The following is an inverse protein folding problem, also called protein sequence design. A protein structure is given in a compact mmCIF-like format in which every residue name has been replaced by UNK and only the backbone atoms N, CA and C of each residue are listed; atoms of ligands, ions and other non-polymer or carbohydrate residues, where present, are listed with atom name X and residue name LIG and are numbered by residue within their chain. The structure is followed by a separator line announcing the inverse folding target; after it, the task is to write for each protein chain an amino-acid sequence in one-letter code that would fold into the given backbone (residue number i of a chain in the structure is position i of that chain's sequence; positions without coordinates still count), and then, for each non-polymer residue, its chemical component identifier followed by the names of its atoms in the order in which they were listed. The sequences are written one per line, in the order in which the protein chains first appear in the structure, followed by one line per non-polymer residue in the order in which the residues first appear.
data_IF_217165445851
#
_entry.id   IF_217165445851
#
_cell.length_a   1.000
_cell.length_b   1.000
_cell.length_c   1.000
_cell.angle_alpha   90.00
_cell.angle_beta   90.00
_cell.angle_gamma   90.00
#
_symmetry.space_group_name_H-M   'P 1'
#
loop_
_entity.id
_entity.type
_entity.pdbx_description
1 polymer ?
#
# COMPACT_ATOMS: atom_id res chain seq x y z
N UNK A 1 -29.69 -3.39 -8.78
CA UNK A 1 -28.23 -2.95 -9.10
C UNK A 1 -27.80 -3.01 -10.64
N UNK A 2 -27.57 -2.67 -11.67
CA UNK A 2 -27.43 -2.71 -13.23
C UNK A 2 -26.01 -2.13 -13.11
N UNK A 3 -24.57 -2.70 -13.98
CA UNK A 3 -23.57 -1.75 -14.41
C UNK A 3 -22.55 -1.08 -13.05
N UNK A 4 -23.06 -1.23 -11.89
CA UNK A 4 -22.02 -1.27 -11.05
C UNK A 4 -20.65 -2.09 -11.25
N UNK A 5 -19.35 -1.87 -11.30
CA UNK A 5 -18.24 -3.02 -10.83
C UNK A 5 -18.61 -3.52 -9.55
N UNK A 6 -18.02 -4.99 -9.56
CA UNK A 6 -18.25 -5.77 -8.37
C UNK A 6 -16.07 -5.97 -8.22
N UNK A 7 -15.76 -6.54 -7.04
CA UNK A 7 -14.85 -6.71 -6.69
C UNK A 7 -14.00 -8.10 -6.80
N UNK A 8 -13.55 -8.40 -7.42
CA UNK A 8 -12.37 -9.60 -6.64
C UNK A 8 -11.29 -9.73 -6.25
N UNK A 9 -11.33 -10.43 -4.55
CA UNK A 9 -10.20 -10.38 -4.21
C UNK A 9 -9.10 -10.87 -4.64
N UNK A 10 -8.21 -10.41 -4.79
CA UNK A 10 -6.44 -10.26 -5.51
C UNK A 10 -5.50 -10.38 -5.05
N UNK A 11 -4.74 -10.13 -3.98
CA UNK A 11 -3.41 -9.98 -3.43
C UNK A 11 -4.09 -9.34 -2.06
N UNK A 12 -3.58 -10.31 -1.04
CA UNK A 12 -2.96 -9.19 0.28
C UNK A 12 -1.08 -9.16 0.05
N UNK A 13 -1.05 -7.18 0.46
CA UNK A 13 0.68 -7.15 0.17
C UNK A 13 0.39 -6.16 1.74
N UNK A 14 1.81 -7.07 2.03
CA UNK A 14 1.95 -6.29 3.54
C UNK A 14 3.58 -5.83 3.41
N UNK A 15 4.16 -4.73 4.04
CA UNK A 15 4.90 -4.01 4.15
C UNK A 15 5.40 -3.34 4.67
N UNK A 16 6.78 -3.75 5.56
CA UNK A 16 7.52 -3.30 7.12
C UNK A 16 7.92 -1.69 6.26
N UNK A 17 7.57 -0.52 6.99
CA UNK A 17 8.05 0.69 7.01
C UNK A 17 8.98 0.88 8.25
N UNK A 18 9.97 1.88 7.98
CA UNK A 18 10.72 2.62 8.87
C UNK A 18 10.49 4.00 9.38
N UNK A 19 11.42 4.49 10.05
CA UNK A 19 10.85 5.84 10.76
C UNK A 19 11.10 7.16 9.61
N UNK A 20 9.75 7.69 9.56
CA UNK A 20 9.82 8.92 8.37
C UNK A 20 10.78 9.89 8.62
N UNK A 21 11.15 10.42 7.44
CA UNK A 21 11.96 11.37 7.18
C UNK A 21 11.37 12.75 6.78
N UNK A 22 10.88 13.06 7.70
CA UNK A 22 10.75 15.09 7.65
C UNK A 22 11.07 16.03 6.75
N UNK A 23 10.55 16.03 5.63
CA UNK A 23 10.91 17.10 4.06
C UNK A 23 10.28 18.34 5.11
N UNK A 24 9.18 18.15 5.10
CA UNK A 24 8.66 19.89 5.18
C UNK A 24 7.83 20.37 4.33
N UNK A 25 7.28 21.69 4.05
CA UNK A 25 7.05 22.09 3.32
C UNK A 25 7.17 24.05 3.19
N UNK A 26 7.97 24.21 1.88
CA UNK A 26 8.49 25.69 1.79
C UNK A 26 6.62 26.39 1.15
N UNK A 27 6.31 25.80 -0.25
CA UNK A 27 5.57 26.71 -0.62
C UNK A 27 4.07 26.02 -0.76
N UNK A 28 3.91 25.03 -0.31
CA UNK A 28 2.84 24.12 -0.42
C UNK A 28 2.99 22.96 1.43
N UNK A 29 1.80 21.69 1.28
CA UNK A 29 1.46 20.93 1.96
C UNK A 29 2.99 20.27 2.71
N UNK A 30 3.51 20.20 3.38
CA UNK A 30 4.32 19.34 4.09
C UNK A 30 4.60 18.00 3.87
N UNK A 31 5.61 17.42 3.23
CA UNK A 31 6.21 16.23 2.89
C UNK A 31 6.92 15.72 3.42
N UNK A 32 6.42 14.39 3.84
CA UNK A 32 6.79 13.47 4.97
C UNK A 32 7.35 11.99 4.04
N UNK A 33 8.74 11.16 4.04
CA UNK A 33 9.20 10.02 3.14
C UNK A 33 9.08 9.04 4.30
N UNK A 34 8.25 7.76 4.12
CA UNK A 34 8.28 6.59 4.47
C UNK A 34 9.16 5.97 3.92
N UNK A 35 10.19 5.46 4.02
CA UNK A 35 11.31 4.05 3.63
C UNK A 35 10.04 2.86 3.68
N UNK A 36 9.91 2.31 3.05
CA UNK A 36 9.31 0.75 2.92
C UNK A 36 10.59 -0.23 2.77
N UNK A 37 10.94 -0.97 3.97
CA UNK A 37 12.34 -2.12 4.12
C UNK A 37 12.13 -2.88 3.38
N UNK A 38 11.21 -3.48 3.60
CA UNK A 38 10.36 -5.12 3.34
C UNK A 38 8.90 -5.33 2.96
N UNK A 39 9.22 -6.22 2.43
CA UNK A 39 7.55 -6.59 2.16
C UNK A 39 7.31 -7.88 1.26
N UNK A 40 5.91 -8.41 1.20
CA UNK A 40 5.06 -9.40 0.53
C UNK A 40 3.97 -9.08 -0.68
N UNK A 41 3.98 -9.33 -1.45
CA UNK A 41 2.75 -9.50 -2.36
C UNK A 41 2.01 -10.97 -2.17
N UNK A 42 0.98 -11.48 -1.81
CA UNK A 42 0.40 -12.82 -2.15
C UNK A 42 -0.60 -12.68 -2.80
N UNK A 43 -1.04 -13.63 -3.71
CA UNK A 43 -2.20 -13.52 -4.56
C UNK A 43 -3.45 -14.20 -3.45
N UNK A 44 -4.82 -13.99 -3.78
CA UNK A 44 -5.67 -14.75 -3.16
C UNK A 44 -6.08 -15.96 -3.83
N UNK A 45 -6.81 -16.62 -2.86
CA UNK A 45 -7.19 -18.02 -3.68
C UNK A 45 -8.26 -17.69 -4.90
N UNK A 46 -8.06 -17.99 -6.36
CA UNK A 46 -8.69 -17.95 -7.32
C UNK A 46 -8.47 -16.62 -8.27
N UNK A 47 -7.35 -15.91 -7.63
CA UNK A 47 -6.96 -14.73 -8.86
C UNK A 47 -5.51 -15.10 -9.41
N UNK A 48 -5.55 -14.78 -11.28
CA UNK A 48 -5.02 -14.59 -11.98
C UNK A 48 -4.59 -13.53 -12.70
N UNK A 49 -3.41 -13.60 -13.23
CA UNK A 49 -2.48 -14.22 -13.17
C UNK A 49 -1.44 -14.15 -11.35
N UNK A 50 -1.46 -15.28 -10.94
CA UNK A 50 -0.63 -15.41 -9.81
C UNK A 50 0.31 -14.32 -9.30
N UNK A 51 0.64 -13.97 -8.50
CA UNK A 51 1.39 -12.79 -8.15
C UNK A 51 1.98 -12.91 -6.91
N UNK A 52 2.55 -13.84 -6.64
CA UNK A 52 3.66 -14.07 -5.22
C UNK A 52 5.26 -13.81 -5.41
N UNK A 53 5.73 -12.55 -4.37
CA UNK A 53 6.88 -12.02 -4.66
C UNK A 53 6.63 -11.28 -3.15
N UNK A 54 8.45 -10.50 -3.47
CA UNK A 54 8.96 -9.79 -2.19
C UNK A 54 8.73 -8.49 -2.97
N UNK A 55 9.04 -7.55 -1.47
CA UNK A 55 9.16 -6.35 -2.59
C UNK A 55 11.33 -6.45 -2.03
N UNK A 56 11.57 -5.17 -3.40
CA UNK A 56 13.20 -6.08 -4.05
C UNK A 56 13.67 -4.96 -4.01
N UNK A 57 14.84 -4.32 -3.70
CA UNK A 57 15.47 -2.79 -3.45
C UNK A 57 14.78 -2.15 -2.18
N UNK A 58 14.65 -0.55 -2.37
CA UNK A 58 14.09 0.36 -1.51
C UNK A 58 12.77 0.74 -2.28
N UNK A 59 11.84 0.83 -1.54
CA UNK A 59 10.57 1.31 -1.91
C UNK A 59 9.86 2.97 -1.51
N UNK A 60 9.29 3.63 -1.61
CA UNK A 60 9.25 4.86 -0.69
C UNK A 60 7.20 5.56 -0.43
N UNK A 61 6.77 5.97 0.40
CA UNK A 61 6.09 6.57 0.22
C UNK A 61 6.14 8.00 0.34
N UNK A 62 5.68 8.41 -0.64
CA UNK A 62 5.92 10.03 -0.13
C UNK A 62 4.37 10.57 0.12
N UNK A 63 4.11 10.86 1.15
CA UNK A 63 3.23 11.18 1.79
C UNK A 63 2.98 12.71 2.27
N UNK A 64 1.53 13.38 1.61
CA UNK A 64 1.32 14.99 1.85
C UNK A 64 0.45 15.07 2.83
N UNK A 65 -0.08 15.55 4.27
CA UNK A 65 -0.93 15.77 5.19
C UNK A 65 -1.66 16.85 4.42
N UNK A 66 -3.06 16.33 4.82
CA UNK A 66 -4.07 17.64 4.39
C UNK A 66 -3.92 18.96 5.43
N UNK A 67 -4.20 20.15 5.09
CA UNK A 67 -4.17 21.19 5.97
C UNK A 67 -4.52 21.24 6.82
N UNK A 68 -5.79 20.63 7.29
CA UNK A 68 -6.67 20.27 8.24
C UNK A 68 -6.13 19.14 9.14
N UNK A 69 -5.31 18.31 9.05
CA UNK A 69 -4.81 17.04 9.44
C UNK A 69 -5.98 16.13 9.45
N UNK A 70 -6.87 15.98 8.93
CA UNK A 70 -7.87 15.31 8.88
C UNK A 70 -7.73 13.70 8.08
N UNK A 71 -6.49 14.04 7.14
CA UNK A 71 -5.87 13.09 6.07
C UNK A 71 -4.45 12.79 6.01
N UNK A 72 -3.63 11.82 5.51
CA UNK A 72 -2.61 11.86 4.52
C UNK A 72 -2.81 11.40 2.92
N UNK A 73 -2.06 12.02 2.77
CA UNK A 73 -2.24 11.28 1.15
C UNK A 73 -1.22 11.07 0.42
N UNK A 74 -1.33 9.34 0.20
CA UNK A 74 -0.07 8.30 -0.62
C UNK A 74 0.08 8.52 -1.20
N UNK A 75 1.73 8.49 -1.95
CA UNK A 75 2.04 8.22 -3.14
C UNK A 75 3.44 6.86 -3.15
N UNK A 76 3.64 6.38 -3.60
CA UNK A 76 3.76 5.29 -3.59
C UNK A 76 4.13 4.92 -4.37
N UNK A 77 5.90 4.12 -4.13
CA UNK A 77 6.71 3.90 -5.67
C UNK A 77 7.61 2.53 -4.95
N UNK A 78 7.43 1.70 -5.39
CA UNK A 78 8.04 0.38 -5.37
C UNK A 78 8.25 -0.38 -6.12
N UNK A 79 8.54 -1.80 -6.00
CA UNK A 79 9.12 -3.17 -7.04
C UNK A 79 8.99 -4.20 -5.93
N UNK A 80 8.05 -5.16 -6.67
CA UNK A 80 8.31 -6.75 -6.39
C UNK A 80 9.10 -7.47 -7.40
N UNK A 81 9.79 -8.35 -6.97
CA UNK A 81 10.48 -9.46 -7.57
C UNK A 81 9.54 -11.07 -6.80
N UNK A 82 9.39 -11.30 -8.05
CA UNK A 82 9.20 -13.05 -8.14
C UNK A 82 10.10 -13.86 -7.89
N UNK A 83 9.50 -15.39 -7.33
CA UNK A 83 10.30 -16.05 -7.18
C UNK A 83 10.98 -16.83 -9.09
N UNK A 84 10.28 -16.48 -9.68
CA UNK A 84 11.08 -16.49 -11.33
C UNK A 84 12.05 -15.40 -11.45
N UNK A 85 12.59 -14.74 -10.65
CA UNK A 85 13.12 -13.59 -11.33
C UNK A 85 12.41 -11.93 -11.54
N UNK A 86 11.23 -12.48 -11.99
CA UNK A 86 10.42 -10.60 -12.67
C UNK A 86 10.34 -10.10 -12.03
N UNK A 87 10.82 -8.67 -12.52
CA UNK A 87 10.66 -7.37 -11.59
C UNK A 87 8.66 -6.81 -12.56
N UNK A 88 8.09 -6.33 -11.13
CA UNK A 88 7.00 -5.37 -11.41
C UNK A 88 7.04 -4.45 -10.84
N UNK A 89 7.15 -3.02 -11.46
CA UNK A 89 6.65 -2.37 -10.55
C UNK A 89 5.97 -1.66 -10.00
N UNK A 90 5.36 -1.10 -9.02
CA UNK A 90 3.92 -1.45 -7.79
C UNK A 90 4.12 -0.03 -7.47
N UNK A 91 2.79 0.68 -8.04
CA UNK A 91 2.57 1.99 -7.82
C UNK A 91 1.34 2.02 -6.47
N UNK A 92 0.76 2.82 -5.90
CA UNK A 92 -0.44 2.80 -5.22
C UNK A 92 -0.68 4.70 -4.74
N UNK A 93 -1.70 4.65 -4.72
CA UNK A 93 -2.08 6.23 -4.35
C UNK A 93 -3.66 5.75 -3.59
N UNK A 94 -3.76 7.01 -2.27
CA UNK A 94 -4.57 7.17 -1.50
C UNK A 94 -4.54 7.72 -0.65
N UNK A 95 -6.02 7.58 -0.04
CA UNK A 95 -5.91 8.50 1.67
C UNK A 95 -5.98 8.09 2.93
N UNK A 96 -5.26 8.08 4.45
CA UNK A 96 -5.75 7.46 4.99
C UNK A 96 -5.87 8.77 5.70
N UNK A 97 -7.46 8.41 6.76
CA UNK A 97 -7.74 9.25 7.83
C UNK A 97 -7.01 8.81 9.11
N UNK A 98 -6.56 10.29 9.61
CA UNK A 98 -5.14 10.43 10.65
C UNK A 98 -6.34 10.26 12.27
N UNK A 99 -6.78 8.67 11.87
CA UNK A 99 -7.61 8.43 13.41
C UNK A 99 -6.66 8.64 14.68
N UNK A 100 -6.82 8.44 15.85
CA UNK A 100 -6.33 8.43 17.57
C UNK A 100 -5.37 7.05 17.18
N UNK A 101 -6.21 5.81 16.57
CA UNK A 101 -5.15 4.75 16.86
C UNK A 101 -3.94 5.05 15.67
N UNK A 102 -4.61 5.07 13.87
CA UNK A 102 -3.11 5.48 13.41
C UNK A 102 -1.97 6.29 13.96
N UNK A 103 -2.37 7.85 14.26
CA UNK A 103 -1.46 8.78 14.79
C UNK A 103 -1.17 7.74 16.00
N UNK A 104 -1.47 6.85 16.84
CA UNK A 104 -0.31 6.23 17.79
C UNK A 104 0.95 5.17 17.43
N UNK A 105 -0.28 4.52 16.25
CA UNK A 105 0.78 3.64 15.09
C UNK A 105 1.92 4.06 14.68
N UNK A 106 2.00 5.45 14.06
CA UNK A 106 2.58 6.62 13.53
C UNK A 106 3.85 6.97 14.15
N UNK A 107 3.42 7.42 15.62
CA UNK A 107 4.20 8.29 16.36
C UNK A 107 5.55 7.23 17.50
N UNK A 108 5.02 5.35 16.87
CA UNK A 108 5.92 4.45 17.84
C UNK A 108 5.08 4.36 19.29
N UNK A 109 4.00 4.82 19.36
CA UNK A 109 3.29 4.96 21.09
C UNK A 109 3.11 3.52 21.52
N UNK A 110 4.10 3.50 22.98
CA UNK A 110 4.12 1.90 23.45
C UNK A 110 3.02 1.17 23.46
N UNK A 111 1.56 2.39 23.50
CA UNK A 111 -0.17 1.64 23.55
C UNK A 111 -0.10 1.31 22.22
N UNK A 112 0.02 1.39 20.83
CA UNK A 112 -0.18 1.40 19.70
C UNK A 112 -0.86 -0.05 19.59
N UNK A 113 -2.24 -0.57 18.48
CA UNK A 113 -2.04 -1.67 18.50
C UNK A 113 -2.66 -1.59 17.33
N UNK A 114 -3.05 -2.99 16.44
CA UNK A 114 -3.48 -2.78 15.03
C UNK A 114 -4.55 -1.78 15.25
N UNK A 115 -4.61 -1.45 13.87
CA UNK A 115 -5.70 -0.81 13.48
C UNK A 115 -7.25 -1.48 13.01
N UNK A 116 -8.07 -1.06 12.91
CA UNK A 116 -9.21 -2.31 12.22
C UNK A 116 -9.10 -1.34 10.49
N UNK A 117 -9.55 -2.14 9.73
CA UNK A 117 -9.68 -1.63 8.40
C UNK A 117 -10.62 -0.73 8.18
N UNK A 118 -10.60 0.69 7.37
CA UNK A 118 -11.37 1.36 6.73
C UNK A 118 -11.18 2.68 7.03
N UNK A 119 -10.14 2.85 7.26
CA UNK A 119 -8.94 4.22 7.58
C UNK A 119 -8.21 4.83 6.22
N UNK A 120 -8.26 3.29 5.69
CA UNK A 120 -7.03 3.63 4.57
C UNK A 120 -7.57 3.04 3.07
N UNK A 121 -7.99 3.69 2.04
CA UNK A 121 -8.22 3.58 0.88
C UNK A 121 -7.25 3.97 -0.31
N UNK A 122 -7.13 2.80 -1.18
CA UNK A 122 -5.46 2.83 -1.77
C UNK A 122 -6.09 2.35 -3.61
N UNK A 123 -5.71 2.79 -4.73
CA UNK A 123 -5.75 2.06 -5.89
C UNK A 123 -4.27 2.22 -6.39
N UNK A 124 -4.27 0.71 -6.32
CA UNK A 124 -2.93 0.02 -7.13
C UNK A 124 -2.85 -0.16 -8.52
N UNK A 125 -1.46 0.37 -8.97
CA UNK A 125 -1.23 0.15 -10.41
C UNK A 125 0.49 -0.97 -10.48
N UNK A 126 0.70 -1.72 -11.45
CA UNK A 126 1.51 -2.33 -12.09
C UNK A 126 2.12 -2.29 -13.45
N UNK A 127 3.65 -2.01 -13.42
CA UNK A 127 4.18 -2.02 -14.48
C UNK A 127 5.45 -3.22 -15.26
N UNK A 128 5.21 -4.13 -15.96
CA UNK A 128 6.16 -4.70 -16.42
C UNK A 128 6.07 -5.01 -17.59
N UNK A 129 7.76 -5.81 -17.67
CA UNK A 129 7.85 -6.28 -19.46
C UNK A 129 7.32 -7.56 -19.70
N UNK A 130 7.12 -8.20 -18.68
CA UNK A 130 6.83 -9.89 -18.36
C UNK A 130 5.46 -10.30 -19.14
N UNK A 131 5.38 -10.87 -20.56
CA UNK A 131 4.29 -11.22 -20.76
C UNK A 131 3.42 -12.23 -19.97
N UNK A 132 3.59 -13.09 -19.20
CA UNK A 132 3.28 -14.13 -17.89
C UNK A 132 2.15 -13.14 -17.56
N UNK A 133 2.47 -11.75 -16.70
CA UNK A 133 1.81 -10.91 -15.88
C UNK A 133 1.19 -9.93 -16.28
N UNK A 134 1.55 -9.53 -17.75
CA UNK A 134 0.64 -8.28 -18.18
C UNK A 134 -0.54 -8.35 -18.21
N UNK A 135 -1.58 -8.72 -17.87
CA UNK A 135 -2.68 -8.37 -17.34
C UNK A 135 -3.07 -8.17 -16.01
N UNK A 136 -1.93 -7.88 -15.57
CA UNK A 136 -2.01 -6.63 -14.49
C UNK A 136 -2.06 -5.74 -14.56
N UNK A 137 -1.24 -5.42 -15.44
CA UNK A 137 -1.05 -3.75 -16.04
C UNK A 137 -2.32 -3.25 -16.58
N UNK A 138 -3.21 -3.96 -16.87
CA UNK A 138 -4.55 -3.30 -17.61
C UNK A 138 -5.52 -3.90 -16.06
N UNK A 139 -5.51 -4.18 -15.09
CA UNK A 139 -6.61 -4.20 -13.99
C UNK A 139 -6.29 -2.82 -13.51
N UNK A 140 -7.66 -2.62 -12.96
CA UNK A 140 -7.84 -1.63 -12.12
C UNK A 140 -8.11 -2.02 -10.20
N UNK A 141 -6.91 -1.44 -9.39
CA UNK A 141 -7.19 -2.11 -8.61
C UNK A 141 -7.44 -1.34 -7.25
N UNK A 142 -8.11 -1.45 -6.52
CA UNK A 142 -8.80 -0.78 -5.16
C UNK A 142 -8.18 -1.99 -3.64
N UNK A 143 -7.93 -1.23 -2.80
CA UNK A 143 -7.73 -1.98 -1.37
C UNK A 143 -7.92 -0.99 -0.12
N UNK A 144 -8.72 -1.85 0.62
CA UNK A 144 -8.55 -1.19 2.31
C UNK A 144 -7.06 -1.65 3.15
N UNK A 145 -6.35 -1.07 3.29
CA UNK A 145 -5.49 -0.91 4.35
C UNK A 145 -5.65 -0.51 5.65
N UNK A 146 -4.77 -1.12 6.21
CA UNK A 146 -4.89 -0.87 8.35
C UNK A 146 -3.39 -1.07 8.55
N UNK A 147 -2.77 -0.69 9.68
CA UNK A 147 -1.51 -0.55 10.45
C UNK A 147 -1.78 -1.88 11.43
N UNK A 148 -0.70 -2.93 11.28
CA UNK A 148 0.12 -4.01 12.29
C UNK A 148 0.84 -4.12 12.58
N UNK A 149 0.75 -4.06 14.32
CA UNK A 149 2.26 -4.05 15.06
C UNK A 149 2.43 -5.33 15.19
N UNK A 150 3.64 -5.71 14.71
CA UNK A 150 4.12 -6.83 15.18
C UNK A 150 5.47 -7.08 15.19
N UNK A 151 6.15 -7.63 15.99
CA UNK A 151 7.52 -7.53 15.69
C UNK A 151 8.47 -6.49 16.11
N UNK A 152 7.98 -5.62 16.77
CA UNK A 152 9.06 -4.53 17.37
C UNK A 152 8.39 -3.44 16.22
N UNK A 153 7.93 -3.76 15.07
CA UNK A 153 8.02 -2.75 13.75
C UNK A 153 6.48 -2.73 13.32
N UNK A 154 6.53 -1.72 12.38
CA UNK A 154 5.17 -1.39 11.74
C UNK A 154 5.48 -2.07 10.53
N UNK A 155 4.00 -2.80 10.18
CA UNK A 155 3.62 -3.14 9.10
C UNK A 155 2.18 -2.74 8.43
N UNK A 156 1.96 -2.41 7.35
CA UNK A 156 0.97 -1.60 6.57
C UNK A 156 0.47 -2.97 5.90
N UNK A 157 -0.53 -3.30 6.05
CA UNK A 157 -1.35 -5.00 5.15
C UNK A 157 -2.41 -4.25 4.68
N UNK A 158 -2.75 -4.35 3.12
CA UNK A 158 -3.75 -4.60 2.14
C UNK A 158 -4.00 -5.60 1.81
N UNK A 159 -5.59 -5.25 1.44
CA UNK A 159 -6.25 -6.37 0.68
C UNK A 159 -6.76 -5.98 -0.18
N UNK A 160 -5.78 -6.29 -1.03
CA UNK A 160 -6.16 -5.29 -2.68
C UNK A 160 -7.63 -6.31 -3.28
N UNK A 161 -8.39 -5.61 -4.23
CA UNK A 161 -9.30 -6.37 -4.79
C UNK A 161 -8.93 -5.65 -6.28
N UNK A 162 -9.39 -6.52 -7.29
CA UNK A 162 -9.59 -6.22 -9.44
C UNK A 162 -11.16 -5.96 -9.19
N UNK A 163 -11.39 -4.47 -9.84
CA UNK A 163 -12.46 -4.26 -10.28
C UNK A 163 -12.82 -4.88 -11.36
N UNK A 164 -13.84 -5.64 -11.17
CA UNK A 164 -15.01 -6.73 -12.21
C UNK A 164 -16.50 -6.28 -12.78
N UNK A 165 -16.60 -6.68 -14.05
CA UNK A 165 -18.23 -6.82 -14.08
C UNK A 165 -18.50 -7.50 -13.91
#
# INVERSE_FOLDING_TARGET
MTGFPSLQPAFTVRVNIDAPMQVGGQSGPGLVIVPMVSGTIKSEGGFEPKLDGELHGVGYDYIHNDTNGGNMRLDVRSQVKTADGTILAMYYKGTVALTPGVVAMLSGSPDAKTTDYGDSFVTFSFETGSDKYKDLQNGTYVAAGHFVKEGGGVIVEYKVSKAIV
#
